data_IF_136038338642
#
_entry.id   IF_136038338642
#
_cell.length_a   1.000
_cell.length_b   1.000
_cell.length_c   1.000
_cell.angle_alpha   90.00
_cell.angle_beta   90.00
_cell.angle_gamma   90.00
#
_symmetry.space_group_name_H-M   'P 1'
#
loop_
_entity.id
_entity.type
_entity.pdbx_description
1 polymer ?
#
# COMPACT_ATOMS: atom_id res chain seq x y z
N UNK A 1 17.37 22.22 5.59
CA UNK A 1 15.85 20.85 5.40
C UNK A 1 16.25 19.59 6.46
N UNK A 2 15.28 19.66 7.09
CA UNK A 2 15.39 18.47 8.34
C UNK A 2 15.32 17.20 7.44
N UNK A 3 16.41 16.98 7.68
CA UNK A 3 16.76 14.79 7.28
C UNK A 3 15.92 14.28 8.20
N UNK A 4 15.35 15.16 9.62
CA UNK A 4 14.48 13.99 9.98
C UNK A 4 13.39 13.54 9.77
N UNK A 5 12.90 14.38 9.03
CA UNK A 5 11.36 13.78 8.20
C UNK A 5 11.51 12.47 7.07
N UNK A 6 12.03 12.43 6.58
CA UNK A 6 12.33 11.12 5.66
C UNK A 6 12.29 9.59 6.55
N UNK A 7 11.27 9.27 6.61
CA UNK A 7 11.24 7.89 7.18
C UNK A 7 12.48 7.12 7.07
N UNK A 8 12.97 5.98 7.49
CA UNK A 8 13.83 4.67 6.90
C UNK A 8 13.67 4.32 5.45
N UNK A 9 14.57 4.12 4.83
CA UNK A 9 14.65 3.94 3.19
C UNK A 9 15.20 2.51 3.24
N UNK A 10 14.95 2.13 2.55
CA UNK A 10 16.06 0.70 1.91
C UNK A 10 16.11 0.68 0.52
N UNK A 11 17.08 0.97 0.41
CA UNK A 11 17.88 0.74 -1.38
C UNK A 11 17.51 -0.09 -2.21
N UNK A 12 16.98 -0.14 -3.38
CA UNK A 12 16.39 -1.57 -4.41
C UNK A 12 17.40 -1.18 -5.11
N UNK A 13 18.47 -2.20 -5.73
CA UNK A 13 19.15 -2.71 -6.48
C UNK A 13 18.44 -2.63 -7.83
N UNK A 14 19.08 -1.75 -8.93
CA UNK A 14 18.52 -1.69 -10.64
C UNK A 14 18.10 -3.12 -11.18
N UNK A 15 17.89 -3.32 -12.18
CA UNK A 15 18.20 -4.21 -12.51
C UNK A 15 16.87 -5.39 -13.09
N UNK A 16 17.36 -6.71 -13.67
CA UNK A 16 15.91 -7.06 -14.11
C UNK A 16 15.24 -8.40 -13.26
N UNK A 17 13.87 -8.07 -13.44
CA UNK A 17 13.12 -9.56 -12.67
C UNK A 17 11.64 -9.60 -13.38
N UNK A 18 11.00 -10.75 -12.92
CA UNK A 18 9.93 -11.09 -13.69
C UNK A 18 8.83 -10.67 -12.48
N UNK A 19 8.16 -10.08 -13.59
CA UNK A 19 6.76 -9.31 -13.17
C UNK A 19 5.60 -9.85 -13.54
N UNK A 20 4.71 -10.35 -12.79
CA UNK A 20 3.40 -11.28 -12.21
C UNK A 20 3.24 -12.63 -12.17
N UNK A 21 2.48 -13.33 -12.47
CA UNK A 21 2.27 -14.51 -12.35
C UNK A 21 1.27 -15.07 -13.35
N UNK A 22 1.77 -16.57 -14.06
CA UNK A 22 1.24 -17.43 -14.89
C UNK A 22 0.11 -18.44 -14.12
N UNK A 23 0.61 -18.63 -12.68
CA UNK A 23 -0.80 -19.34 -11.67
C UNK A 23 -2.04 -18.50 -10.95
N UNK A 24 -2.13 -17.15 -11.39
CA UNK A 24 -2.90 -16.33 -10.93
C UNK A 24 -4.01 -15.57 -11.83
N UNK A 25 -4.69 -14.45 -11.39
CA UNK A 25 -5.43 -14.08 -12.00
C UNK A 25 -4.96 -13.56 -13.57
N UNK A 26 -6.06 -13.65 -14.48
CA UNK A 26 -5.62 -13.15 -15.51
C UNK A 26 -4.93 -11.70 -15.76
N UNK A 27 -5.47 -10.77 -15.15
CA UNK A 27 -4.28 -9.39 -15.24
C UNK A 27 -3.28 -9.42 -14.36
N UNK A 28 -2.75 -10.51 -13.91
CA UNK A 28 -1.42 -10.89 -13.62
C UNK A 28 -0.35 -11.64 -14.70
N UNK A 29 -0.85 -11.82 -15.84
CA UNK A 29 -0.30 -11.99 -16.99
C UNK A 29 -0.07 -10.99 -18.05
N UNK A 30 1.09 -11.34 -19.08
CA UNK A 30 1.71 -12.68 -18.53
C UNK A 30 2.87 -12.25 -17.83
N UNK A 31 3.73 -13.41 -17.35
CA UNK A 31 4.89 -12.88 -16.79
C UNK A 31 5.77 -12.72 -17.70
N UNK A 32 6.53 -11.29 -17.21
CA UNK A 32 6.60 -10.56 -18.30
C UNK A 32 8.29 -10.12 -17.39
N UNK A 33 9.90 -9.92 -18.24
CA UNK A 33 10.64 -8.81 -17.49
C UNK A 33 10.88 -7.69 -17.89
N UNK A 34 10.87 -7.53 -16.23
CA UNK A 34 10.98 -5.65 -16.35
C UNK A 34 12.58 -5.03 -16.05
N UNK A 35 13.18 -3.92 -16.52
CA UNK A 35 14.13 -3.39 -15.87
C UNK A 35 13.72 -1.97 -15.33
N UNK A 36 14.33 -2.12 -13.79
CA UNK A 36 13.92 -0.89 -13.03
C UNK A 36 15.46 -0.53 -12.52
N UNK A 37 15.33 1.01 -12.61
CA UNK A 37 16.90 1.91 -12.12
C UNK A 37 16.92 1.43 -10.33
N UNK A 38 17.84 1.78 -9.70
CA UNK A 38 18.30 1.83 -8.23
C UNK A 38 16.70 3.40 -7.97
N UNK A 39 16.22 2.68 -6.54
CA UNK A 39 15.36 3.42 -6.28
C UNK A 39 15.69 2.96 -4.76
N UNK A 40 14.67 4.19 -3.78
CA UNK A 40 14.92 4.21 -2.45
C UNK A 40 13.65 3.87 -2.19
N UNK A 41 13.04 2.61 -1.13
CA UNK A 41 11.47 2.93 -0.67
C UNK A 41 11.23 2.76 0.88
N UNK A 42 10.32 3.17 1.08
CA UNK A 42 9.89 3.22 3.13
C UNK A 42 10.18 1.57 3.38
N UNK A 43 11.26 1.23 4.37
CA UNK A 43 10.82 -0.07 4.81
C UNK A 43 9.46 -0.11 5.26
N UNK A 44 8.70 0.36 5.58
CA UNK A 44 7.33 0.07 6.34
C UNK A 44 6.39 0.99 5.23
N UNK A 45 4.92 0.57 5.55
CA UNK A 45 4.05 2.07 5.40
C UNK A 45 4.09 3.18 5.95
N UNK A 46 3.51 3.93 5.66
CA UNK A 46 3.51 5.10 6.46
C UNK A 46 2.41 5.26 7.62
N UNK A 47 3.27 5.70 8.56
CA UNK A 47 2.87 5.66 9.90
C UNK A 47 1.13 6.52 10.29
N UNK A 48 0.64 6.79 11.62
CA UNK A 48 -0.01 7.49 11.75
C UNK A 48 0.66 8.32 12.37
N UNK A 49 1.80 8.30 13.21
CA UNK A 49 2.69 9.75 13.58
C UNK A 49 3.37 10.20 12.32
N UNK A 50 4.08 9.79 11.43
CA UNK A 50 4.01 10.43 10.37
C UNK A 50 3.56 10.98 9.30
N UNK A 51 2.01 10.57 8.54
CA UNK A 51 1.57 11.36 8.98
C UNK A 51 1.02 12.98 9.65
N UNK A 52 0.62 12.70 10.77
CA UNK A 52 0.01 13.67 11.53
C UNK A 52 1.55 14.92 11.94
N UNK A 53 2.47 14.43 11.32
CA UNK A 53 3.36 16.09 11.12
C UNK A 53 3.05 16.70 9.99
N UNK A 54 2.67 15.64 8.76
CA UNK A 54 2.35 16.59 7.41
C UNK A 54 0.51 16.96 7.26
N UNK A 55 -0.18 16.42 8.29
CA UNK A 55 -1.16 17.36 8.54
C UNK A 55 -0.91 18.58 9.71
N UNK A 56 -0.09 18.60 10.83
CA UNK A 56 -0.12 19.65 11.32
C UNK A 56 0.68 20.91 9.97
N UNK A 57 1.62 20.52 9.67
CA UNK A 57 2.40 21.50 8.95
C UNK A 57 1.71 22.04 7.60
N UNK A 58 0.72 21.48 7.46
CA UNK A 58 -0.02 21.70 5.99
C UNK A 58 -1.20 22.24 6.07
N UNK A 59 -1.85 21.71 7.10
CA UNK A 59 -3.59 21.60 7.45
C UNK A 59 -4.29 20.75 6.61
N UNK A 60 -3.66 20.13 6.17
CA UNK A 60 -4.35 18.59 5.58
C UNK A 60 -5.59 18.12 6.32
N UNK A 61 -6.38 18.06 5.16
CA UNK A 61 -7.60 17.48 6.50
C UNK A 61 -7.48 15.90 6.68
N UNK A 62 -7.36 15.54 8.21
CA UNK A 62 -6.84 14.55 9.16
C UNK A 62 -7.83 13.62 8.65
N UNK A 63 -7.62 12.18 8.88
CA UNK A 63 -8.47 11.44 8.20
C UNK A 63 -9.53 10.80 9.17
N UNK A 64 -10.74 10.68 8.60
CA UNK A 64 -11.69 10.50 8.71
C UNK A 64 -12.92 10.00 7.88
N UNK A 65 -14.30 9.33 8.54
CA UNK A 65 -15.13 9.15 7.52
C UNK A 65 -15.90 10.98 7.31
N UNK A 66 -15.31 10.77 5.89
CA UNK A 66 -16.74 11.69 5.38
C UNK A 66 -17.34 11.16 4.73
N UNK A 67 -17.74 11.79 3.39
CA UNK A 67 -18.45 11.14 2.23
C UNK A 67 -18.13 9.45 1.74
N UNK A 68 -19.06 9.04 2.13
CA UNK A 68 -18.82 7.29 2.12
C UNK A 68 -18.31 6.89 0.58
N UNK A 69 -17.05 6.35 0.12
CA UNK A 69 -16.99 5.83 -0.76
C UNK A 69 -17.91 4.95 -1.48
N UNK A 70 -18.05 4.78 -2.89
CA UNK A 70 -19.42 4.51 -3.59
C UNK A 70 -19.30 3.09 -3.49
N UNK A 71 -18.24 2.56 -3.73
CA UNK A 71 -18.61 0.90 -2.82
C UNK A 71 -18.79 0.51 -1.85
N UNK A 72 -18.75 1.14 -1.11
CA UNK A 72 -19.65 0.99 0.33
C UNK A 72 -20.92 1.62 -0.38
N UNK A 73 -21.61 2.72 -0.77
CA UNK A 73 -22.45 3.04 -0.58
C UNK A 73 -23.67 1.71 -1.71
N UNK A 74 -23.38 1.59 -2.47
CA UNK A 74 -23.79 0.43 -3.54
C UNK A 74 -23.70 -0.75 -2.84
N UNK A 75 -23.20 -0.62 -2.05
CA UNK A 75 -23.66 -1.93 -0.91
C UNK A 75 -24.95 -2.15 0.33
N UNK A 76 -25.57 -0.74 0.10
CA UNK A 76 -26.93 -0.49 1.12
C UNK A 76 -26.32 0.07 2.33
N UNK A 77 -27.30 0.41 3.01
CA UNK A 77 -27.24 0.59 4.46
C UNK A 77 -26.80 0.08 5.70
N UNK A 78 -26.86 -0.94 5.27
CA UNK A 78 -25.79 -2.78 6.50
C UNK A 78 -24.37 -2.25 6.25
N UNK A 79 -23.71 -1.95 4.78
CA UNK A 79 -22.84 -2.09 4.68
C UNK A 79 -22.38 -0.87 5.24
N UNK A 80 -23.21 -0.03 4.67
CA UNK A 80 -22.81 1.69 5.29
C UNK A 80 -22.71 2.10 6.83
N UNK A 81 -23.30 1.30 7.61
CA UNK A 81 -23.32 0.87 8.89
C UNK A 81 -22.12 0.61 9.29
N UNK A 82 -21.87 -0.83 8.81
CA UNK A 82 -20.59 -1.53 9.10
C UNK A 82 -19.40 -0.92 8.66
N UNK A 83 -19.18 0.16 7.81
CA UNK A 83 -18.23 0.97 7.24
C UNK A 83 -17.92 1.51 8.39
N UNK A 84 -18.83 2.59 8.74
CA UNK A 84 -19.05 3.48 9.80
C UNK A 84 -18.60 3.00 11.33
N UNK A 85 -18.61 2.14 12.10
CA UNK A 85 -18.58 1.26 12.96
C UNK A 85 -17.09 1.07 13.05
N UNK A 86 -16.62 0.47 11.64
CA UNK A 86 -15.09 0.04 11.79
C UNK A 86 -14.63 0.81 11.69
N UNK A 87 -15.03 2.00 11.03
CA UNK A 87 -13.96 3.02 10.45
C UNK A 87 -13.50 3.66 11.64
N UNK A 88 -14.81 4.38 12.85
CA UNK A 88 -15.04 4.97 13.93
C UNK A 88 -13.61 4.91 14.81
N UNK A 89 -12.80 3.40 14.94
CA UNK A 89 -11.78 3.29 15.37
C UNK A 89 -10.24 3.80 14.86
N UNK A 90 -10.61 4.33 13.49
CA UNK A 90 -9.65 5.01 12.69
C UNK A 90 -9.63 6.67 12.48
N UNK A 91 -10.71 7.17 13.11
CA UNK A 91 -10.71 8.29 12.61
C UNK A 91 -9.90 9.11 13.74
N UNK A 92 -9.54 10.30 13.22
CA UNK A 92 -8.52 10.97 13.97
C UNK A 92 -9.39 12.15 14.77
N UNK A 93 -8.74 12.48 15.87
CA UNK A 93 -9.36 13.93 16.75
C UNK A 93 -8.47 14.86 16.58
N UNK A 94 -8.85 15.80 15.37
CA UNK A 94 -8.07 16.94 15.10
C UNK A 94 -6.89 16.51 13.75
N UNK A 95 -5.89 17.00 14.24
CA UNK A 95 -4.58 16.36 14.03
C UNK A 95 -3.67 15.28 14.84
N UNK A 96 -4.94 14.39 15.72
CA UNK A 96 -4.20 13.51 16.55
C UNK A 96 -4.48 12.41 16.29
N UNK A 97 -3.36 11.21 15.70
CA UNK A 97 -4.15 9.68 15.64
C UNK A 97 -4.67 9.40 16.70
N UNK A 98 -5.49 8.28 17.02
CA UNK A 98 -6.45 7.68 17.88
C UNK A 98 -5.44 6.74 19.12
N UNK A 99 -5.51 6.98 20.13
CA UNK A 99 -4.61 6.15 20.96
C UNK A 99 -4.23 4.74 20.77
N UNK A 100 -2.92 5.45 21.15
CA UNK A 100 -2.26 3.39 21.19
C UNK A 100 -1.76 3.27 19.38
N UNK A 101 -2.16 4.52 18.50
CA UNK A 101 -2.10 3.60 17.13
C UNK A 101 -1.13 4.73 16.23
N UNK A 102 -0.27 5.10 17.08
CA UNK A 102 1.01 5.87 16.18
C UNK A 102 1.65 5.39 15.56
N UNK A 103 2.05 4.39 15.81
CA UNK A 103 3.23 3.49 14.66
C UNK A 103 2.61 2.69 14.33
N UNK A 104 0.97 2.90 13.78
CA UNK A 104 -0.01 1.68 13.14
C UNK A 104 0.03 2.43 11.46
N UNK A 105 -0.03 1.86 10.35
CA UNK A 105 -0.37 2.73 8.93
C UNK A 105 -1.51 3.30 9.44
N UNK A 106 -1.00 4.42 8.68
CA UNK A 106 -2.33 5.41 8.45
C UNK A 106 -3.35 4.80 7.48
N UNK A 107 -4.61 5.37 7.59
CA UNK A 107 -5.37 4.81 6.80
C UNK A 107 -6.10 5.66 6.87
N UNK A 108 -7.76 5.53 6.13
CA UNK A 108 -8.87 6.26 5.88
C UNK A 108 -8.11 7.38 5.08
N UNK A 109 -7.71 7.06 4.22
CA UNK A 109 -6.82 8.17 3.22
C UNK A 109 -6.74 7.86 1.77
N UNK A 110 -6.98 8.52 0.51
CA UNK A 110 -7.69 8.84 -0.63
C UNK A 110 -6.50 8.58 -1.69
N UNK A 111 -6.38 8.04 -2.42
CA UNK A 111 -5.03 8.24 -3.64
C UNK A 111 -4.49 10.18 -3.53
N UNK A 112 -5.08 10.66 -3.79
CA UNK A 112 -4.73 12.27 -3.88
C UNK A 112 -4.07 12.60 -2.48
N UNK A 113 -4.84 12.23 -1.40
CA UNK A 113 -4.27 12.26 0.12
C UNK A 113 -2.34 11.50 0.29
N UNK A 114 -2.39 10.38 -0.28
CA UNK A 114 -0.98 10.02 -0.38
C UNK A 114 -0.42 11.16 -1.15
N UNK A 115 -0.26 11.35 -2.44
CA UNK A 115 -0.06 11.71 -3.26
C UNK A 115 0.87 13.24 -2.94
N UNK A 116 -0.69 14.06 -2.44
CA UNK A 116 -0.02 15.78 -1.66
C UNK A 116 1.05 15.30 -0.30
N UNK A 117 1.00 14.12 0.29
CA UNK A 117 1.65 13.53 1.49
C UNK A 117 3.25 13.64 1.22
N UNK A 118 3.45 12.50 -0.11
CA UNK A 118 4.60 12.54 -0.96
C UNK A 118 5.34 14.04 -1.67
N UNK A 119 4.11 15.21 -1.75
CA UNK A 119 4.79 16.39 -2.49
C UNK A 119 4.93 17.20 -0.89
N UNK A 120 4.48 17.25 -0.33
CA UNK A 120 4.70 17.68 1.13
C UNK A 120 6.13 17.34 1.84
N UNK A 121 6.49 15.89 1.34
CA UNK A 121 8.03 15.30 2.09
C UNK A 121 8.60 15.66 0.70
N UNK A 122 9.04 15.67 -0.18
CA UNK A 122 9.85 16.16 -1.32
C UNK A 122 9.99 17.62 -0.78
N UNK A 123 9.24 18.79 -0.77
CA UNK A 123 9.33 19.94 -0.43
C UNK A 123 9.97 20.36 0.80
N UNK A 124 10.02 19.26 1.99
CA UNK A 124 10.64 19.40 3.22
C UNK A 124 12.31 18.86 3.09
N UNK A 125 11.93 17.56 2.27
CA UNK A 125 13.49 17.02 2.57
C UNK A 125 14.17 17.55 1.34
N UNK A 126 13.86 17.91 0.14
CA UNK A 126 14.84 18.30 -0.63
C UNK A 126 14.95 16.84 -2.02
N UNK A 127 14.21 15.45 -1.38
CA UNK A 127 14.26 14.60 -2.52
C UNK A 127 13.04 14.35 -3.20
N UNK A 128 13.06 14.45 -4.40
CA UNK A 128 11.64 13.62 -5.14
C UNK A 128 11.18 12.13 -4.43
N UNK A 129 10.07 12.25 -3.47
CA UNK A 129 9.50 11.37 -2.84
C UNK A 129 7.85 11.14 -3.35
N UNK A 130 7.78 10.12 -3.80
CA UNK A 130 6.46 9.45 -4.68
C UNK A 130 6.08 8.58 -4.26
N UNK A 131 4.83 7.74 -4.03
CA UNK A 131 4.35 6.74 -4.50
C UNK A 131 5.18 6.02 -5.63
N UNK A 132 5.74 4.21 -4.81
CA UNK A 132 6.29 3.42 -5.99
C UNK A 132 5.30 3.22 -6.79
N UNK A 133 5.56 3.10 -8.13
CA UNK A 133 4.99 2.50 -9.01
C UNK A 133 4.85 0.67 -8.80
N UNK A 134 4.15 0.21 -9.55
CA UNK A 134 3.45 -1.37 -9.26
C UNK A 134 5.18 -1.91 -9.44
N UNK A 135 5.32 -2.12 -11.10
CA UNK A 135 6.65 -2.45 -10.92
C UNK A 135 8.15 -2.66 -9.85
N UNK A 136 8.32 -1.03 -9.25
CA UNK A 136 9.04 -1.27 -8.10
C UNK A 136 8.25 -1.94 -6.25
N UNK A 137 6.91 -1.56 -6.37
CA UNK A 137 6.57 -2.29 -5.17
C UNK A 137 6.26 -3.84 -5.66
N UNK A 138 5.84 -4.42 -6.54
CA UNK A 138 6.30 -5.88 -6.75
C UNK A 138 7.84 -6.79 -6.75
N UNK A 139 8.83 -5.43 -7.41
CA UNK A 139 10.37 -6.09 -7.21
C UNK A 139 10.73 -6.08 -5.68
N UNK A 140 10.37 -4.82 -5.33
CA UNK A 140 10.62 -4.85 -3.69
C UNK A 140 9.87 -5.77 -2.75
N UNK A 141 8.21 -6.11 -2.95
CA UNK A 141 7.29 -6.92 -2.40
C UNK A 141 8.29 -8.48 -2.63
N UNK A 142 8.85 -8.97 -3.65
CA UNK A 142 9.77 -10.25 -3.94
C UNK A 142 10.92 -10.24 -3.41
N UNK A 143 11.67 -9.19 -2.16
CA UNK A 143 12.46 -9.42 -1.97
C UNK A 143 14.33 -10.06 -2.75
N UNK A 144 13.79 -9.61 -3.83
CA UNK A 144 15.08 -10.24 -4.54
C UNK A 144 15.09 -11.68 -4.91
N UNK A 145 14.52 -12.38 -4.80
CA UNK A 145 13.90 -13.84 -5.34
C UNK A 145 12.75 -14.12 -6.55
N UNK A 146 13.14 -14.54 -7.26
CA UNK A 146 12.39 -14.57 -8.44
C UNK A 146 10.80 -15.62 -8.17
N UNK A 147 10.22 -15.20 -8.82
CA UNK A 147 8.83 -16.37 -8.79
C UNK A 147 8.05 -16.71 -7.56
N UNK A 148 8.32 -16.25 -6.51
CA UNK A 148 7.99 -16.51 -4.71
C UNK A 148 5.93 -16.02 -4.82
N UNK A 149 5.64 -16.39 -3.90
CA UNK A 149 4.20 -15.88 -4.14
C UNK A 149 4.15 -14.78 -3.18
N UNK A 150 4.21 -15.23 -1.93
CA UNK A 150 4.67 -13.90 -0.46
C UNK A 150 5.84 -14.05 -0.18
N UNK A 151 5.94 -12.88 -0.35
CA UNK A 151 7.42 -11.62 0.42
C UNK A 151 8.27 -12.75 1.03
N UNK A 152 7.72 -13.84 1.51
CA UNK A 152 8.62 -14.58 2.41
C UNK A 152 8.58 -15.96 1.96
N UNK A 153 8.16 -16.76 1.10
CA UNK A 153 8.35 -17.86 0.09
C UNK A 153 6.58 -18.07 -0.44
N UNK A 154 6.77 -19.69 -0.71
CA UNK A 154 5.90 -20.25 -1.36
C UNK A 154 4.64 -20.38 -0.76
N UNK A 155 4.95 -20.97 0.94
CA UNK A 155 3.96 -21.37 1.48
C UNK A 155 3.17 -20.07 2.49
N UNK A 156 2.10 -20.43 3.16
CA UNK A 156 1.87 -19.67 3.29
C UNK A 156 1.95 -20.08 5.19
N UNK A 157 1.72 -18.60 5.59
CA UNK A 157 2.38 -18.08 7.21
C UNK A 157 1.56 -17.74 7.86
N UNK A 158 0.62 -17.70 8.54
CA UNK A 158 0.04 -16.98 9.49
C UNK A 158 0.70 -15.98 10.29
N UNK A 159 1.76 -16.10 11.35
CA UNK A 159 2.81 -15.78 11.59
C UNK A 159 3.70 -15.01 11.15
N UNK A 160 3.32 -14.54 9.62
CA UNK A 160 4.37 -13.69 8.90
C UNK A 160 3.75 -12.37 8.78
N UNK A 161 2.68 -12.64 8.70
CA UNK A 161 1.70 -11.10 8.23
C UNK A 161 0.14 -10.63 8.90
N UNK A 162 -0.52 -9.70 9.26
CA UNK A 162 -1.65 -9.38 9.65
C UNK A 162 -2.63 -9.22 8.49
N UNK A 163 -3.47 -10.78 8.42
CA UNK A 163 -4.52 -10.78 7.44
C UNK A 163 -5.47 -11.40 7.98
N UNK A 164 -6.88 -11.89 7.75
CA UNK A 164 -8.06 -12.40 8.76
C UNK A 164 -8.04 -14.01 8.30
N UNK A 165 -7.25 -14.60 8.73
CA UNK A 165 -6.91 -15.78 8.70
C UNK A 165 -8.07 -16.61 8.78
N UNK A 166 -9.27 -15.90 9.70
CA UNK A 166 -10.75 -16.38 10.45
C UNK A 166 -11.69 -15.07 10.21
N UNK A 167 -12.58 -15.29 9.32
CA UNK A 167 -13.91 -14.29 9.03
C UNK A 167 -14.95 -14.38 10.54
N UNK A 168 -14.84 -15.11 11.53
CA UNK A 168 -15.81 -15.04 12.97
C UNK A 168 -14.74 -14.01 13.49
N UNK A 169 -13.27 -13.62 13.48
CA UNK A 169 -12.75 -12.99 14.19
C UNK A 169 -12.46 -11.12 13.94
N UNK A 170 -13.20 -10.90 12.37
CA UNK A 170 -13.62 -10.11 11.85
C UNK A 170 -13.77 -8.47 13.08
N UNK A 171 -14.82 -8.90 13.59
CA UNK A 171 -15.45 -7.78 14.88
C UNK A 171 -13.57 -7.53 15.85
N UNK A 172 -13.05 -8.50 15.84
CA UNK A 172 -11.80 -7.83 17.08
C UNK A 172 -10.41 -8.21 16.16
N UNK A 173 -10.39 -7.57 14.69
CA UNK A 173 -9.11 -7.46 13.96
C UNK A 173 -8.91 -6.22 13.63
N UNK A 174 -7.85 -5.76 13.22
CA UNK A 174 -7.66 -4.59 13.04
C UNK A 174 -6.14 -4.11 12.34
N UNK A 175 -5.65 -3.04 12.08
CA UNK A 175 -4.28 -2.80 11.47
C UNK A 175 -3.30 -3.35 13.27
N UNK A 176 -2.32 -3.82 12.83
CA UNK A 176 -1.04 -3.55 14.07
C UNK A 176 -0.20 -2.54 13.21
N UNK A 177 0.68 -2.41 14.94
CA UNK A 177 2.21 -1.66 14.53
C UNK A 177 2.82 -2.29 13.62
N UNK A 178 3.17 -0.99 12.65
CA UNK A 178 4.16 -1.89 11.31
C UNK A 178 5.81 -2.19 12.81
N UNK A 179 6.27 -2.97 11.53
CA UNK A 179 7.07 -4.13 12.07
C UNK A 179 6.94 -5.27 13.08
N UNK A 180 5.73 -5.43 13.38
CA UNK A 180 5.21 -6.65 14.07
C UNK A 180 5.46 -8.31 13.71
N UNK A 181 5.89 -8.07 12.28
CA UNK A 181 5.99 -8.88 11.72
C UNK A 181 7.36 -8.99 11.10
N UNK A 182 8.13 -10.51 10.34
CA UNK A 182 9.99 -10.01 10.20
C UNK A 182 9.69 -10.02 8.94
N UNK A 183 10.20 -8.84 8.49
CA UNK A 183 11.07 -8.34 7.25
C UNK A 183 11.49 -9.09 5.94
N UNK A 184 10.94 -8.56 4.57
CA UNK A 184 11.26 -9.56 3.70
C UNK A 184 13.00 -9.39 3.31
N UNK A 185 13.70 -10.33 2.60
CA UNK A 185 15.12 -10.04 2.32
C UNK A 185 15.59 -8.83 1.74
N UNK A 186 14.86 -7.83 1.41
CA UNK A 186 14.68 -6.29 1.35
C UNK A 186 15.01 -5.66 2.19
N UNK A 187 14.84 -6.33 3.55
CA UNK A 187 14.53 -5.47 5.00
C UNK A 187 13.22 -4.55 4.90
N UNK A 188 11.81 -4.95 3.61
CA UNK A 188 11.03 -3.93 3.99
C UNK A 188 9.65 -5.07 4.69
N UNK A 189 9.27 -4.52 5.46
CA UNK A 189 7.96 -4.99 6.42
C UNK A 189 6.87 -4.72 6.22
N UNK A 190 5.66 -5.86 6.42
CA UNK A 190 4.60 -5.13 5.76
C UNK A 190 4.20 -5.37 4.31
N UNK A 191 5.06 -6.07 3.64
CA UNK A 191 4.47 -6.25 1.95
C UNK A 191 3.87 -7.16 1.69
N UNK A 192 2.46 -7.36 2.85
CA UNK A 192 1.23 -8.49 2.47
C UNK A 192 1.00 -8.47 4.03
N UNK A 193 -0.70 -8.00 3.75
CA UNK A 193 -1.13 -7.88 4.82
C UNK A 193 -1.19 -6.36 5.61
N UNK A 194 -1.69 -6.36 6.56
CA UNK A 194 -2.08 -4.89 7.29
C UNK A 194 -2.47 -3.88 6.79
N UNK A 195 -2.32 -3.68 5.71
CA UNK A 195 -2.84 -2.48 4.43
C UNK A 195 -2.78 -2.72 3.50
N UNK A 196 -3.49 -2.40 2.17
CA UNK A 196 -3.80 -2.45 1.21
C UNK A 196 -2.61 -0.79 0.51
N UNK A 197 -1.75 -1.07 -0.32
CA UNK A 197 -0.78 -0.13 -0.55
C UNK A 197 -1.32 0.75 -1.51
N UNK A 198 -2.15 2.24 -1.86
CA UNK A 198 -1.53 2.73 -3.25
C UNK A 198 -0.49 2.91 -3.81
N UNK A 199 -0.66 2.67 -5.05
CA UNK A 199 0.90 2.95 -6.24
C UNK A 199 0.66 3.58 -7.31
N UNK A 200 1.32 4.09 -7.62
CA UNK A 200 1.64 5.53 -8.64
C UNK A 200 0.57 5.18 -9.51
N UNK A 201 0.10 3.69 -10.06
CA UNK A 201 0.10 3.39 -11.61
C UNK A 201 -1.31 3.27 -11.66
N UNK A 202 -2.43 3.96 -12.71
CA UNK A 202 -3.40 3.46 -13.45
C UNK A 202 -3.69 2.13 -13.22
N UNK A 203 -4.59 1.45 -13.18
CA UNK A 203 -4.83 -0.05 -13.57
C UNK A 203 -6.00 -0.41 -15.27
N UNK A 204 -4.62 -1.13 -15.68
CA UNK A 204 -5.38 -1.37 -16.95
C UNK A 204 -5.19 -3.23 -17.08
N UNK A 205 -6.54 -3.95 -17.26
CA UNK A 205 -6.10 -5.50 -17.06
C UNK A 205 -5.06 -6.36 -18.38
N UNK A 206 -5.02 -5.42 -19.47
CA UNK A 206 -3.66 -5.84 -20.59
C UNK A 206 -2.56 -4.71 -20.58
N UNK A 207 -2.24 -4.09 -19.59
CA UNK A 207 -1.22 -3.67 -19.02
C UNK A 207 0.11 -4.42 -19.50
N UNK A 208 -0.06 -5.49 -18.79
CA UNK A 208 0.96 -6.48 -18.61
C UNK A 208 1.44 -6.58 -19.96
N UNK A 209 0.61 -7.01 -20.61
CA UNK A 209 0.72 -7.44 -22.40
C UNK A 209 1.71 -6.54 -22.99
N UNK A 210 1.60 -5.03 -22.97
CA UNK A 210 2.51 -4.19 -23.62
C UNK A 210 3.32 -3.00 -23.08
N UNK A 211 3.21 -3.70 -21.36
CA UNK A 211 4.12 -2.83 -20.80
C UNK A 211 5.27 -2.43 -21.07
N UNK A 212 6.70 -1.60 -21.32
CA UNK A 212 7.34 -0.87 -21.32
C UNK A 212 8.44 -2.02 -20.27
N UNK A 213 9.40 -2.44 -20.82
CA UNK A 213 10.59 -3.26 -20.50
C UNK A 213 11.14 -2.41 -19.38
N UNK A 214 11.60 -1.45 -19.53
CA UNK A 214 12.51 0.07 -18.40
C UNK A 214 11.47 0.90 -18.05
N UNK A 215 11.60 0.89 -16.53
CA UNK A 215 10.63 1.71 -15.56
C UNK A 215 9.53 2.15 -16.19
N UNK A 216 8.09 0.83 -15.90
CA UNK A 216 7.18 0.69 -16.34
C UNK A 216 6.60 1.41 -15.24
N UNK A 217 5.17 2.55 -15.82
CA UNK A 217 4.52 3.08 -14.53
C UNK A 217 3.11 3.48 -14.79
N UNK A 218 2.51 2.27 -15.28
CA UNK A 218 1.30 2.16 -16.42
C UNK A 218 1.13 3.00 -17.00
N UNK A 219 -0.41 2.91 -17.53
CA UNK A 219 -1.14 3.75 -18.27
C UNK A 219 -1.11 5.09 -18.24
N UNK A 220 -1.17 5.70 -19.21
CA UNK A 220 -0.86 7.43 -18.80
C UNK A 220 -2.17 8.08 -18.21
N UNK A 221 -3.55 7.40 -18.09
CA UNK A 221 -5.08 7.70 -17.74
C UNK A 221 -5.30 6.43 -17.62
N UNK A 222 -6.32 6.54 -16.84
CA UNK A 222 -7.74 5.20 -15.86
C UNK A 222 -8.72 6.04 -15.31
N UNK A 223 -9.28 4.77 -14.93
CA UNK A 223 -10.67 5.38 -13.88
C UNK A 223 -10.17 4.71 -12.79
N UNK A 224 -9.21 3.69 -12.63
CA UNK A 224 -9.34 2.91 -11.02
C UNK A 224 -7.74 3.29 -11.13
N UNK A 225 -7.22 2.86 -10.11
CA UNK A 225 -5.78 3.04 -8.92
C UNK A 225 -5.45 1.20 -8.44
N UNK A 226 -3.83 1.18 -8.68
CA UNK A 226 -3.67 -0.31 -8.19
C UNK A 226 -3.83 -0.08 -7.18
N UNK A 227 -3.85 -1.19 -6.13
CA UNK A 227 -3.88 -1.40 -4.68
C UNK A 227 -2.55 -2.85 -4.94
N UNK A 228 -1.58 -2.82 -3.86
CA UNK A 228 -0.89 -3.80 -3.55
C UNK A 228 -0.80 -4.05 -2.13
N UNK A 229 -0.70 -5.35 -1.94
CA UNK A 229 -0.05 -6.45 -0.54
C UNK A 229 -0.96 -7.02 0.41
N UNK A 230 -2.27 -6.79 -0.11
CA UNK A 230 -3.42 -7.03 0.65
C UNK A 230 -3.86 -6.55 1.73
N UNK A 231 -4.35 -6.67 2.85
CA UNK A 231 -4.82 -6.07 4.02
C UNK A 231 -5.20 -6.88 5.13
N UNK A 232 -5.80 -6.12 6.25
CA UNK A 232 -6.30 -7.18 7.57
C UNK A 232 -7.53 -7.77 7.44
N UNK A 233 -8.43 -7.43 6.61
CA UNK A 233 -9.72 -7.68 6.15
C UNK A 233 -9.47 -8.66 5.16
N UNK A 234 -8.10 -9.50 4.32
CA UNK A 234 -8.26 -10.35 3.62
C UNK A 234 -8.73 -11.76 3.82
N UNK A 235 -9.09 -12.46 3.65
CA UNK A 235 -9.53 -13.44 3.84
C UNK A 235 -9.07 -14.63 2.96
N UNK A 236 -9.30 -14.16 1.29
CA UNK A 236 -8.53 -14.98 0.36
C UNK A 236 -7.38 -14.77 0.18
N UNK A 237 -5.87 -15.63 0.42
CA UNK A 237 -5.12 -15.68 0.55
C UNK A 237 -4.10 -15.73 -0.37
N UNK A 238 -4.52 -15.32 -1.71
CA UNK A 238 -4.34 -14.94 -3.01
C UNK A 238 -4.07 -13.49 -3.42
N UNK A 239 -5.09 -12.79 -2.63
CA UNK A 239 -4.76 -11.45 -2.36
C UNK A 239 -3.73 -10.73 -1.58
N UNK A 240 -2.76 -11.44 -1.13
CA UNK A 240 -1.53 -11.31 0.14
C UNK A 240 -0.59 -11.81 -1.04
N UNK A 241 -0.63 -12.19 -2.30
CA UNK A 241 0.50 -12.42 -3.58
C UNK A 241 1.42 -11.33 -4.14
N UNK A 242 2.44 -11.53 -3.91
CA UNK A 242 3.80 -10.25 -4.35
C UNK A 242 2.79 -9.53 -5.82
N UNK A 243 2.17 -10.69 -6.54
CA UNK A 243 1.65 -10.38 -8.13
C UNK A 243 0.80 -10.13 -8.13
N UNK A 244 -0.27 -10.08 -6.93
CA UNK A 244 -1.85 -9.75 -6.76
C UNK A 244 -2.19 -8.30 -7.24
N UNK A 245 -3.11 -7.84 -8.04
CA UNK A 245 -3.40 -6.75 -8.75
C UNK A 245 -4.90 -6.35 -8.01
N UNK A 246 -4.90 -5.68 -7.06
CA UNK A 246 -6.19 -4.65 -6.42
C UNK A 246 -6.17 -3.57 -7.37
N UNK A 247 -7.76 -3.02 -7.81
CA UNK A 247 -8.10 -1.76 -8.07
C UNK A 247 -9.51 -1.18 -7.67
N UNK A 248 -9.25 0.21 -7.20
CA UNK A 248 -10.85 0.83 -7.03
C UNK A 248 -10.28 2.20 -7.57
N UNK A 249 -11.38 3.15 -7.47
CA UNK A 249 -11.34 4.41 -7.88
C UNK A 249 -10.26 5.23 -7.07
N UNK A 250 -9.83 6.44 -7.15
CA UNK A 250 -9.24 6.97 -6.55
C UNK A 250 -9.21 7.61 -5.42
N UNK A 251 -10.82 7.87 -5.14
CA UNK A 251 -11.68 8.25 -4.18
C UNK A 251 -12.20 7.54 -3.05
N UNK A 252 -11.85 6.48 -3.44
CA UNK A 252 -11.52 5.16 -2.67
C UNK A 252 -10.87 5.39 -1.37
N UNK A 253 -11.81 5.48 -0.13
CA UNK A 253 -10.74 5.15 1.05
C UNK A 253 -11.32 4.19 2.16
N UNK A 254 -10.34 3.45 2.34
CA UNK A 254 -10.91 2.36 3.79
C UNK A 254 -9.93 2.76 5.04
N UNK A 255 -10.60 1.80 5.94
CA UNK A 255 -9.47 1.69 7.14
C UNK A 255 -8.67 0.60 7.03
N UNK A 256 -8.63 -0.01 5.80
CA UNK A 256 -7.93 -1.13 5.44
C UNK A 256 -6.90 -0.66 4.17
N UNK A 257 -6.69 0.74 3.80
CA UNK A 257 -5.69 1.47 2.65
C UNK A 257 -5.02 2.42 3.14
N UNK A 258 -3.54 2.45 2.97
CA UNK A 258 -3.00 3.32 3.64
C UNK A 258 -1.93 3.28 2.15
N UNK A 259 -0.34 3.63 2.47
CA UNK A 259 0.70 3.76 1.63
C UNK A 259 2.00 3.55 1.85
N UNK A 260 3.15 3.46 1.42
CA UNK A 260 4.61 3.99 1.38
C UNK A 260 4.94 4.51 0.28
N UNK A 261 6.26 5.10 0.86
CA UNK A 261 6.97 5.87 -0.35
C UNK A 261 8.20 5.36 -0.89
N UNK A 262 8.15 5.85 -2.10
CA UNK A 262 9.46 5.51 -2.67
C UNK A 262 10.27 7.17 -3.05
N UNK A 263 11.93 6.90 -3.35
CA UNK A 263 12.56 8.48 -3.64
C UNK A 263 13.50 7.79 -4.55
N UNK A 264 13.48 9.01 -5.55
CA UNK A 264 14.87 8.81 -6.02
C UNK A 264 16.21 8.77 -5.15
N UNK A 265 17.07 7.90 -5.41
CA UNK A 265 18.45 7.66 -4.67
C UNK A 265 19.25 9.23 -4.48
#
# INVERSE_FOLDING_TARGET
MSTDLLPEMALIPGGEFLMGSEDAEGDERPVHRVHLDDFLIAVQPVTNAEYARFVRDTGHRPPAVYELPLVVTAGGAERENAFRQTGAAYVWDDVSPPDGRADHPVTLVRYDDAVAYCAWLSASTGRLCRLPTEAEWEKASRGGVESKRYPWGDRLDRNLSNFLADPALKASHGTTPCRLYPPNPYGLFDMAGNVWEWVHDWYDPAYYATSPTRNPSGPSSGHLRVLRGGGWLVADVRMLSCSHRHKVPPDTYSYAIGFRIACTP
#
